data_IF_781521343534
#
_entry.id   IF_781521343534
#
_cell.length_a   1.000
_cell.length_b   1.000
_cell.length_c   1.000
_cell.angle_alpha   90.00
_cell.angle_beta   90.00
_cell.angle_gamma   90.00
#
_symmetry.space_group_name_H-M   'P 1'
#
loop_
_entity.id
_entity.type
_entity.pdbx_description
1 polymer ?
#
# COMPACT_ATOMS: atom_id res chain seq x y z
N UNK A 1 -25.83 26.31 -38.73
CA UNK A 1 -25.22 27.35 -38.76
C UNK A 1 -23.68 27.02 -37.93
N UNK A 2 -22.50 26.96 -38.68
CA UNK A 2 -21.17 26.21 -37.77
C UNK A 2 -20.63 27.75 -37.34
N UNK A 3 -20.89 27.95 -35.66
CA UNK A 3 -20.16 29.17 -35.51
C UNK A 3 -19.04 28.43 -35.15
N UNK A 4 -18.06 29.60 -35.56
CA UNK A 4 -16.62 29.09 -35.29
C UNK A 4 -16.47 29.45 -34.34
N UNK A 5 -15.79 27.96 -33.37
CA UNK A 5 -15.34 27.45 -32.58
C UNK A 5 -13.82 28.11 -32.88
N UNK A 6 -12.97 28.21 -32.55
CA UNK A 6 -11.36 28.32 -33.07
C UNK A 6 -10.73 26.95 -32.45
N UNK A 7 -10.17 26.86 -33.81
CA UNK A 7 -10.07 24.85 -33.69
C UNK A 7 -8.71 25.02 -32.79
N UNK A 8 -8.74 24.35 -31.52
CA UNK A 8 -8.20 24.34 -30.68
C UNK A 8 -8.62 25.27 -29.35
N UNK A 9 -10.08 25.15 -29.04
CA UNK A 9 -10.17 25.30 -27.68
C UNK A 9 -11.24 24.59 -26.82
N UNK A 10 -11.43 24.37 -25.54
CA UNK A 10 -12.40 23.65 -24.54
C UNK A 10 -13.31 24.66 -24.19
N UNK A 11 -14.40 24.08 -24.69
CA UNK A 11 -15.78 24.68 -24.05
C UNK A 11 -15.82 24.10 -22.55
N UNK A 12 -16.36 23.86 -21.42
CA UNK A 12 -16.55 23.52 -19.98
C UNK A 12 -18.13 24.34 -19.63
N UNK A 13 -18.85 23.67 -19.32
CA UNK A 13 -20.09 23.65 -18.73
C UNK A 13 -20.08 23.59 -17.70
N UNK A 14 -20.09 24.89 -16.65
CA UNK A 14 -20.04 25.33 -15.13
C UNK A 14 -21.79 25.41 -14.48
N UNK A 15 -21.81 25.08 -13.28
CA UNK A 15 -23.00 25.91 -12.61
C UNK A 15 -23.31 27.19 -12.76
N UNK A 16 -22.04 28.00 -13.10
CA UNK A 16 -22.28 29.81 -13.20
C UNK A 16 -22.36 29.86 -15.09
N UNK A 17 -22.78 29.08 -15.91
CA UNK A 17 -22.55 28.99 -17.23
C UNK A 17 -21.07 28.22 -17.85
N UNK A 18 -21.15 28.76 -19.66
CA UNK A 18 -20.33 28.10 -20.06
C UNK A 18 -18.78 28.65 -19.86
N UNK A 19 -18.20 28.31 -20.14
CA UNK A 19 -16.44 28.93 -20.34
C UNK A 19 -15.65 28.07 -21.31
N UNK A 20 -14.90 28.98 -22.17
CA UNK A 20 -13.94 28.67 -23.12
C UNK A 20 -12.55 29.08 -22.77
N UNK A 21 -11.86 28.09 -23.02
CA UNK A 21 -10.22 28.17 -22.70
C UNK A 21 -9.52 27.41 -23.85
N UNK A 22 -8.38 28.02 -24.45
CA UNK A 22 -7.60 27.20 -24.68
C UNK A 22 -6.33 26.09 -23.96
N UNK A 23 -6.17 26.22 -22.54
CA UNK A 23 -5.81 25.26 -22.01
C UNK A 23 -6.76 25.05 -20.69
N UNK A 24 -6.41 23.51 -20.89
CA UNK A 24 -7.69 22.71 -19.83
C UNK A 24 -6.45 22.03 -18.94
N UNK A 25 -6.85 22.41 -17.75
CA UNK A 25 -5.51 21.65 -16.89
C UNK A 25 -7.02 20.58 -16.16
N UNK A 26 -6.45 19.32 -15.73
CA UNK A 26 -7.23 18.72 -14.96
C UNK A 26 -6.17 18.35 -13.69
N UNK A 27 -6.80 18.65 -12.41
CA UNK A 27 -5.91 18.34 -11.13
C UNK A 27 -6.97 17.58 -10.60
N UNK A 28 -7.86 16.78 -10.56
CA UNK A 28 -8.66 16.27 -9.79
C UNK A 28 -8.44 14.92 -8.84
N UNK A 29 -7.53 14.77 -8.45
CA UNK A 29 -6.49 13.75 -7.81
C UNK A 29 -7.35 12.44 -8.20
N UNK A 30 -6.83 11.41 -7.21
CA UNK A 30 -7.51 9.88 -7.38
C UNK A 30 -8.75 9.76 -7.10
N UNK A 31 -8.95 8.27 -6.58
CA UNK A 31 -10.05 8.10 -6.03
C UNK A 31 -10.43 7.83 -4.38
N UNK A 32 -8.76 7.88 -4.15
CA UNK A 32 -9.16 8.09 -2.69
C UNK A 32 -9.71 8.59 -1.90
N UNK A 33 -10.47 7.89 -0.31
CA UNK A 33 -11.06 8.51 0.41
C UNK A 33 -12.19 9.72 -0.21
N UNK A 34 -13.19 8.70 -0.92
CA UNK A 34 -14.17 9.36 -1.90
C UNK A 34 -15.21 10.11 -1.12
N UNK A 35 -14.99 10.23 0.77
CA UNK A 35 -15.91 10.93 1.83
C UNK A 35 -15.92 12.47 1.39
N UNK A 36 -14.26 12.60 0.65
CA UNK A 36 -14.02 13.74 0.84
C UNK A 36 -14.49 14.44 -0.73
N UNK A 37 -14.69 14.06 -1.05
CA UNK A 37 -15.34 14.37 -2.81
C UNK A 37 -14.35 14.10 -4.09
N UNK A 38 -13.64 12.71 -3.39
CA UNK A 38 -12.75 12.06 -4.58
C UNK A 38 -14.08 11.79 -5.59
N UNK A 39 -13.70 11.97 -6.92
CA UNK A 39 -14.20 11.12 -8.22
C UNK A 39 -13.68 10.23 -9.34
N UNK A 40 -14.14 9.78 -10.15
CA UNK A 40 -13.85 9.49 -11.50
C UNK A 40 -13.73 10.44 -12.70
N UNK A 41 -13.94 12.11 -11.95
CA UNK A 41 -14.20 12.83 -13.32
C UNK A 41 -12.56 12.83 -14.04
N UNK A 42 -11.86 13.19 -13.80
CA UNK A 42 -10.87 13.33 -14.45
C UNK A 42 -10.08 11.95 -15.45
N UNK A 43 -10.60 11.06 -14.78
CA UNK A 43 -10.38 9.58 -15.77
C UNK A 43 -11.37 9.53 -16.88
N UNK A 44 -12.54 10.24 -16.65
CA UNK A 44 -14.10 10.33 -18.00
C UNK A 44 -13.62 10.91 -18.44
N UNK A 45 -12.63 12.04 -18.47
CA UNK A 45 -13.03 12.84 -19.27
C UNK A 45 -11.66 12.41 -20.26
N UNK A 46 -10.42 12.37 -19.35
CA UNK A 46 -9.38 11.51 -20.30
C UNK A 46 -9.62 10.34 -21.36
N UNK A 47 -10.98 9.40 -20.97
CA UNK A 47 -11.36 8.66 -22.01
C UNK A 47 -12.64 9.15 -23.13
N UNK A 48 -12.69 10.76 -22.69
CA UNK A 48 -13.91 11.29 -23.70
C UNK A 48 -12.63 12.11 -24.95
N UNK A 49 -11.12 12.05 -24.47
CA UNK A 49 -10.16 12.41 -25.08
C UNK A 49 -9.49 11.07 -26.15
N UNK A 50 -9.92 9.91 -25.42
CA UNK A 50 -8.74 9.13 -25.97
C UNK A 50 -7.76 8.93 -25.57
N UNK A 51 -7.71 8.90 -24.10
CA UNK A 51 -6.40 9.45 -23.77
C UNK A 51 -6.21 8.00 -23.04
N UNK A 52 -5.50 7.48 -22.63
CA UNK A 52 -4.33 6.23 -22.50
C UNK A 52 -4.92 6.02 -20.70
N UNK A 53 -5.26 5.46 -20.18
CA UNK A 53 -5.13 5.10 -19.07
C UNK A 53 -4.93 3.51 -18.55
N UNK A 54 -3.89 3.48 -17.10
CA UNK A 54 -3.45 2.35 -16.35
C UNK A 54 -4.42 1.86 -15.97
N UNK A 55 -4.86 0.51 -15.15
CA UNK A 55 -5.88 -0.04 -14.52
C UNK A 55 -5.71 0.73 -13.29
N UNK A 56 -6.81 1.33 -12.47
CA UNK A 56 -6.94 1.77 -10.89
C UNK A 56 -6.88 0.80 -10.06
N UNK A 57 -6.40 0.96 -9.23
CA UNK A 57 -6.75 0.30 -7.84
C UNK A 57 -5.96 0.97 -6.51
N UNK A 58 -6.75 0.83 -5.33
CA UNK A 58 -5.72 1.60 -3.94
C UNK A 58 -5.09 0.61 -3.68
N UNK A 59 -4.13 1.98 -3.27
CA UNK A 59 -2.78 1.82 -2.77
C UNK A 59 -2.88 2.57 -1.64
N UNK A 60 -1.47 2.01 -0.70
CA UNK A 60 -1.24 2.51 0.68
C UNK A 60 -2.48 2.32 1.24
N UNK A 61 -2.71 0.72 1.17
CA UNK A 61 -4.30 0.49 1.95
C UNK A 61 -3.69 -0.65 2.73
N UNK A 62 -4.89 -0.80 3.98
CA UNK A 62 -4.79 -1.95 4.78
C UNK A 62 -5.01 -3.23 3.65
N UNK A 63 -4.74 -4.40 3.93
CA UNK A 63 -4.93 -5.77 3.99
C UNK A 63 -5.68 -6.59 4.73
N UNK A 64 -6.80 -6.88 3.96
CA UNK A 64 -7.83 -8.08 4.69
C UNK A 64 -7.24 -9.07 4.28
N UNK A 65 -8.32 -10.16 5.55
CA UNK A 65 -7.98 -11.78 5.80
C UNK A 65 -9.34 -12.33 5.55
N UNK A 66 -9.40 -13.21 4.96
CA UNK A 66 -10.88 -14.48 5.86
C UNK A 66 -10.90 -14.49 7.05
N UNK A 67 -12.66 -14.45 7.55
CA UNK A 67 -12.61 -14.27 8.76
C UNK A 67 -12.27 -15.19 9.88
N UNK A 68 -11.92 -16.54 9.35
CA UNK A 68 -11.88 -17.68 9.50
C UNK A 68 -10.46 -18.37 10.00
N UNK A 69 -9.66 -17.28 8.81
CA UNK A 69 -7.88 -17.63 8.48
C UNK A 69 -8.04 -16.42 9.33
N UNK A 70 -8.54 -15.52 9.90
CA UNK A 70 -7.82 -14.06 10.46
C UNK A 70 -8.33 -14.32 12.29
N UNK A 71 -9.43 -15.39 12.16
CA UNK A 71 -10.06 -15.28 14.00
C UNK A 71 -8.55 -15.48 15.10
N UNK A 72 -7.77 -16.04 14.68
CA UNK A 72 -6.60 -16.67 15.88
C UNK A 72 -6.11 -15.21 16.13
N UNK A 73 -5.99 -14.38 15.13
CA UNK A 73 -4.71 -13.03 15.41
C UNK A 73 -6.17 -11.68 15.37
N UNK A 74 -7.40 -11.67 15.12
CA UNK A 74 -7.94 -10.27 15.94
C UNK A 74 -7.87 -10.11 17.13
N UNK A 75 -7.71 -10.92 17.88
CA UNK A 75 -7.11 -10.60 19.43
C UNK A 75 -6.20 -9.52 19.84
N UNK A 76 -5.10 -9.45 18.43
CA UNK A 76 -3.39 -8.69 18.42
C UNK A 76 -4.35 -7.24 18.05
N UNK A 77 -5.85 -7.27 17.76
CA UNK A 77 -5.86 -5.45 17.41
C UNK A 77 -5.48 -4.85 17.73
N UNK A 78 -4.30 -3.68 17.41
CA UNK A 78 -4.12 -2.64 17.99
C UNK A 78 -2.33 -2.54 18.42
N UNK A 79 -2.10 -3.72 18.15
CA UNK A 79 -0.54 -3.93 18.28
C UNK A 79 0.19 -3.67 17.50
N UNK A 80 1.25 -2.97 17.67
CA UNK A 80 2.08 -2.64 16.64
C UNK A 80 3.47 -3.27 16.61
N UNK A 81 4.01 -3.64 15.39
CA UNK A 81 6.07 -3.92 15.90
C UNK A 81 6.36 -3.77 14.50
N UNK A 82 8.25 -3.76 14.64
CA UNK A 82 8.84 -3.31 13.65
C UNK A 82 8.60 -4.80 13.15
N UNK A 83 8.84 -5.36 11.88
CA UNK A 83 8.98 -6.06 11.10
C UNK A 83 10.19 -6.19 9.55
N UNK A 84 9.86 -6.84 8.58
CA UNK A 84 10.10 -6.62 7.41
C UNK A 84 9.29 -8.12 6.78
N UNK A 85 8.57 -7.12 5.62
CA UNK A 85 7.15 -7.35 4.91
C UNK A 85 7.86 -7.44 3.39
N UNK A 86 7.71 -8.66 3.18
CA UNK A 86 8.16 -8.62 1.67
C UNK A 86 6.76 -9.31 0.40
N UNK A 87 7.09 -8.83 -0.62
CA UNK A 87 5.75 -9.82 -1.72
C UNK A 87 6.73 -9.73 -2.70
N UNK A 88 6.36 -10.88 -3.72
CA UNK A 88 7.08 -10.97 -5.44
C UNK A 88 7.73 -12.28 -5.31
N UNK A 89 7.99 -12.57 -6.60
CA UNK A 89 8.61 -13.76 -6.93
C UNK A 89 10.01 -13.30 -6.88
N UNK A 90 11.07 -14.13 -6.42
CA UNK A 90 12.87 -14.12 -6.19
C UNK A 90 12.93 -12.72 -7.61
N UNK A 91 13.10 -12.58 -8.49
CA UNK A 91 13.44 -11.84 -9.38
C UNK A 91 12.80 -10.41 -9.10
N UNK A 92 11.41 -10.08 -8.38
CA UNK A 92 10.78 -8.80 -8.10
C UNK A 92 10.07 -8.89 -7.08
N UNK A 93 11.04 -9.26 -6.03
CA UNK A 93 10.61 -8.90 -4.48
C UNK A 93 11.08 -7.68 -4.06
N UNK A 94 9.61 -7.34 -3.51
CA UNK A 94 10.01 -6.17 -2.79
C UNK A 94 9.85 -5.99 -1.56
N UNK A 95 10.71 -5.25 -0.11
CA UNK A 95 10.68 -5.60 0.78
C UNK A 95 10.07 -4.14 1.67
N UNK A 96 9.83 -3.94 2.73
CA UNK A 96 10.22 -3.12 3.95
C UNK A 96 10.59 -3.36 4.88
N UNK A 97 11.06 -2.78 5.38
CA UNK A 97 11.52 -2.94 7.29
C UNK A 97 10.68 -1.19 7.54
N UNK A 98 9.61 -1.60 8.60
CA UNK A 98 8.70 -0.76 9.45
C UNK A 98 7.52 -1.11 9.98
N UNK A 99 7.18 -0.79 10.70
CA UNK A 99 5.61 -0.80 11.83
C UNK A 99 4.65 -1.87 10.91
N UNK A 100 4.21 -2.81 11.26
CA UNK A 100 3.45 -3.79 11.30
C UNK A 100 1.96 -3.46 12.22
N UNK A 101 0.97 -3.14 11.98
CA UNK A 101 -0.27 -2.90 12.83
C UNK A 101 -1.68 -3.92 12.73
N UNK A 102 -1.89 -4.69 13.48
CA UNK A 102 -2.91 -5.45 13.68
C UNK A 102 -4.15 -4.96 14.01
N UNK A 103 -5.00 -5.11 13.17
CA UNK A 103 -6.57 -4.50 12.67
C UNK A 103 -7.56 -5.76 12.82
N UNK A 104 -8.70 -5.27 13.19
CA UNK A 104 -9.69 -6.36 13.48
C UNK A 104 -9.85 -7.46 12.22
N UNK A 105 -9.43 -6.66 11.36
CA UNK A 105 -10.02 -7.25 9.71
C UNK A 105 -8.88 -7.79 8.67
N UNK A 106 -7.33 -7.12 9.27
CA UNK A 106 -6.44 -7.98 9.07
C UNK A 106 -5.17 -6.66 9.51
N UNK A 107 -4.22 -6.31 8.33
CA UNK A 107 -2.71 -5.62 8.76
C UNK A 107 -2.98 -4.35 8.00
N UNK A 108 -2.32 -3.45 8.70
CA UNK A 108 -2.11 -2.16 8.24
C UNK A 108 -0.73 -1.68 9.11
N UNK A 109 -0.04 -0.31 8.91
CA UNK A 109 0.87 0.23 9.49
C UNK A 109 1.33 0.59 8.15
N UNK A 110 3.02 1.18 8.35
CA UNK A 110 3.53 1.86 7.49
C UNK A 110 4.41 0.72 6.27
N UNK A 111 4.29 -0.40 7.04
CA UNK A 111 5.27 -2.10 6.61
C UNK A 111 3.59 -2.29 5.75
N UNK A 112 2.66 -2.36 6.04
CA UNK A 112 1.70 -3.02 5.20
C UNK A 112 1.35 -2.12 4.16
N UNK A 113 0.98 -0.65 4.53
CA UNK A 113 0.49 0.31 3.54
C UNK A 113 1.60 0.47 2.19
N UNK A 114 2.46 0.33 2.44
CA UNK A 114 3.70 0.32 1.38
C UNK A 114 3.74 -0.84 0.36
N UNK A 115 3.86 -2.08 1.12
CA UNK A 115 3.60 -3.24 0.62
C UNK A 115 2.49 -3.39 -0.63
N UNK A 116 1.23 -2.85 0.36
CA UNK A 116 -0.10 -3.15 -0.59
C UNK A 116 -0.04 -2.81 -2.34
N UNK A 117 0.55 -1.72 -2.49
CA UNK A 117 1.29 -1.32 -3.71
C UNK A 117 1.92 -1.67 -4.50
N UNK A 118 2.25 -2.79 -4.21
CA UNK A 118 3.20 -4.33 -5.00
C UNK A 118 2.49 -5.34 -4.79
N UNK A 119 1.65 -5.28 -3.72
CA UNK A 119 0.77 -6.90 -3.76
C UNK A 119 -0.55 -7.20 -4.70
N UNK A 120 0.19 -8.24 -5.66
CA UNK A 120 -1.29 -8.65 -6.47
C UNK A 120 -1.93 -9.66 -5.77
N UNK A 121 -3.52 -9.65 -5.99
CA UNK A 121 -4.55 -10.54 -5.60
C UNK A 121 -3.78 -12.07 -5.86
N UNK A 122 -3.76 -12.60 -4.48
CA UNK A 122 -3.49 -14.21 -4.65
C UNK A 122 -1.55 -14.69 -4.27
N UNK A 123 -1.04 -13.06 -4.12
CA UNK A 123 0.19 -13.33 -4.32
C UNK A 123 0.21 -13.31 -2.48
N UNK A 124 1.49 -13.95 -2.25
CA UNK A 124 2.00 -14.50 -0.33
C UNK A 124 2.55 -13.11 -0.18
N UNK A 125 1.89 -12.82 1.00
CA UNK A 125 3.53 -12.07 2.18
C UNK A 125 4.04 -12.47 2.76
N UNK A 126 5.38 -12.17 2.81
CA UNK A 126 6.32 -13.14 3.69
C UNK A 126 6.05 -12.00 4.73
N UNK A 127 6.18 -12.29 6.01
CA UNK A 127 6.84 -11.40 7.38
C UNK A 127 8.04 -11.83 8.49
N UNK A 128 8.81 -11.09 8.67
CA UNK A 128 9.59 -11.51 9.49
C UNK A 128 9.24 -11.12 10.68
N UNK A 129 8.66 -11.51 11.96
CA UNK A 129 8.06 -10.41 13.07
C UNK A 129 9.26 -10.52 14.02
N UNK A 130 10.52 -10.88 13.92
CA UNK A 130 11.72 -10.09 14.60
C UNK A 130 12.70 -9.93 13.95
N UNK A 131 13.03 -8.88 13.07
CA UNK A 131 14.14 -8.74 12.23
C UNK A 131 15.41 -8.24 12.97
N UNK A 132 16.06 -9.05 12.65
CA UNK A 132 17.59 -8.24 13.06
C UNK A 132 17.77 -9.07 14.56
N UNK A 133 16.99 -10.11 15.10
CA UNK A 133 16.84 -11.33 16.06
C UNK A 133 17.47 -12.73 15.40
N UNK A 134 18.24 -13.02 15.85
CA UNK A 134 18.71 -14.77 15.46
C UNK A 134 18.06 -15.08 16.48
N UNK A 135 16.55 -16.30 15.59
CA UNK A 135 15.79 -16.10 16.57
C UNK A 135 16.12 -17.57 17.34
N UNK A 136 17.00 -18.76 15.97
CA UNK A 136 17.15 -20.02 16.78
C UNK A 136 18.04 -19.89 17.81
N UNK A 137 19.07 -19.07 17.98
CA UNK A 137 20.08 -18.84 18.57
C UNK A 137 19.81 -18.00 20.23
N UNK A 138 18.87 -17.41 20.01
CA UNK A 138 17.71 -17.11 20.86
C UNK A 138 16.95 -17.79 21.53
N UNK A 139 16.17 -18.76 20.86
CA UNK A 139 15.80 -19.75 21.79
C UNK A 139 16.28 -21.01 22.14
N UNK A 140 17.51 -21.37 21.89
CA UNK A 140 18.70 -22.48 21.95
C UNK A 140 19.10 -21.95 23.22
N UNK A 141 19.93 -20.64 23.75
CA UNK A 141 19.82 -19.74 24.72
C UNK A 141 19.34 -19.63 26.28
N UNK A 142 17.80 -19.48 25.15
CA UNK A 142 16.47 -19.85 26.13
C UNK A 142 16.23 -21.06 26.83
N UNK A 143 16.36 -22.17 25.92
CA UNK A 143 16.15 -23.70 26.39
C UNK A 143 18.03 -23.89 27.19
N UNK A 144 18.62 -23.09 27.32
CA UNK A 144 19.90 -23.90 27.71
C UNK A 144 20.02 -22.99 30.07
N UNK A 145 19.05 -22.07 29.80
CA UNK A 145 18.84 -21.51 30.98
C UNK A 145 17.70 -21.21 31.66
N UNK A 146 16.61 -21.38 30.95
CA UNK A 146 15.40 -20.93 31.75
C UNK A 146 14.15 -21.96 31.56
N UNK A 147 13.36 -22.14 32.64
CA UNK A 147 12.53 -23.24 32.76
C UNK A 147 11.27 -22.11 32.57
N UNK A 148 10.96 -21.64 32.18
CA UNK A 148 10.17 -20.43 31.73
C UNK A 148 9.25 -20.94 30.49
N UNK A 149 7.65 -20.92 30.43
CA UNK A 149 7.42 -20.99 29.36
C UNK A 149 7.44 -20.45 28.08
N UNK A 150 7.57 -21.15 26.87
CA UNK A 150 7.98 -20.57 25.97
C UNK A 150 7.38 -19.51 25.23
N UNK A 151 6.28 -18.96 25.75
CA UNK A 151 5.78 -17.65 25.52
C UNK A 151 6.43 -16.52 26.29
N UNK A 152 7.10 -17.26 27.71
CA UNK A 152 7.28 -16.06 28.55
C UNK A 152 9.07 -15.71 27.90
N UNK A 153 9.40 -16.83 27.43
CA UNK A 153 10.70 -16.60 26.75
C UNK A 153 10.27 -15.48 25.02
N UNK A 154 9.86 -16.23 24.40
CA UNK A 154 9.27 -15.62 23.29
C UNK A 154 8.69 -13.54 23.48
N UNK A 155 8.00 -13.79 24.49
CA UNK A 155 8.07 -12.33 24.95
C UNK A 155 9.08 -11.18 25.60
N UNK A 156 10.19 -11.62 25.06
CA UNK A 156 11.38 -10.70 25.19
C UNK A 156 12.33 -10.88 24.55
N UNK A 157 11.25 -11.36 23.14
CA UNK A 157 11.83 -11.05 21.58
C UNK A 157 10.96 -10.17 21.00
N UNK A 158 9.53 -10.63 21.11
CA UNK A 158 8.41 -10.13 20.81
C UNK A 158 7.33 -9.50 21.52
N UNK A 159 6.55 -8.76 21.12
CA UNK A 159 5.36 -8.35 22.60
C UNK A 159 4.79 -9.15 23.00
N UNK A 160 4.40 -9.24 24.08
CA UNK A 160 3.92 -10.87 24.68
C UNK A 160 2.29 -11.02 24.03
N UNK A 161 1.67 -10.23 23.64
CA UNK A 161 0.46 -10.66 23.02
C UNK A 161 0.58 -11.22 22.17
N UNK A 162 1.50 -10.81 21.54
CA UNK A 162 2.52 -12.02 20.15
C UNK A 162 2.78 -13.13 20.54
N UNK A 163 3.75 -12.69 21.69
CA UNK A 163 4.24 -14.21 22.14
C UNK A 163 3.12 -15.47 22.57
N UNK A 164 1.86 -14.46 23.39
CA UNK A 164 1.09 -15.81 23.61
C UNK A 164 0.67 -16.40 22.29
N UNK A 165 0.15 -15.78 21.61
CA UNK A 165 -0.69 -15.82 20.44
C UNK A 165 0.13 -16.63 19.24
N UNK A 166 0.97 -17.13 19.34
CA UNK A 166 2.46 -17.73 18.79
C UNK A 166 2.53 -19.18 19.83
N UNK A 167 2.24 -19.43 20.64
CA UNK A 167 2.61 -20.28 21.63
C UNK A 167 0.98 -21.27 21.64
N UNK A 168 0.06 -20.41 21.67
CA UNK A 168 -0.86 -21.40 21.47
C UNK A 168 -1.20 -21.65 20.14
N UNK A 169 -0.95 -21.72 19.12
CA UNK A 169 -0.63 -22.56 17.73
C UNK A 169 0.06 -23.79 17.72
N UNK A 170 0.32 -24.34 18.87
CA UNK A 170 1.10 -25.71 19.19
C UNK A 170 1.18 -26.33 20.92
N UNK A 171 0.89 -27.38 20.58
CA UNK A 171 0.98 -27.91 21.94
C UNK A 171 2.34 -27.89 22.75
N UNK A 172 3.09 -28.24 20.97
CA UNK A 172 4.97 -28.29 21.10
C UNK A 172 5.35 -27.10 22.04
N UNK A 173 4.64 -25.86 22.13
CA UNK A 173 5.10 -24.58 22.11
C UNK A 173 4.48 -23.70 23.97
N UNK A 174 3.31 -24.78 24.51
CA UNK A 174 2.51 -24.74 24.99
C UNK A 174 3.52 -25.36 26.60
N UNK A 175 4.81 -25.52 26.85
CA UNK A 175 5.20 -25.99 27.83
C UNK A 175 6.86 -25.38 28.26
N UNK A 176 7.56 -25.73 29.21
CA UNK A 176 8.68 -25.17 29.28
C UNK A 176 9.49 -24.81 28.40
N UNK A 177 10.34 -24.03 28.26
CA UNK A 177 11.44 -24.01 26.90
C UNK A 177 12.65 -24.90 27.29
N UNK A 178 13.07 -25.88 28.45
CA UNK A 178 13.84 -26.21 28.67
C UNK A 178 13.79 -27.84 28.20
N UNK A 179 12.00 -28.43 28.12
CA UNK A 179 11.72 -29.39 28.14
C UNK A 179 10.96 -29.99 26.38
N UNK A 180 11.15 -28.23 25.30
CA UNK A 180 10.65 -28.46 23.87
C UNK A 180 12.06 -29.10 23.73
N UNK A 181 11.80 -29.90 21.98
CA UNK A 181 13.01 -30.32 21.29
C UNK A 181 13.37 -29.53 20.70
N UNK A 182 14.82 -29.67 20.14
CA UNK A 182 15.19 -28.69 19.43
C UNK A 182 14.35 -28.49 18.15
N UNK A 183 13.86 -29.30 17.39
CA UNK A 183 13.32 -29.13 16.10
C UNK A 183 11.75 -28.52 16.23
N UNK A 184 10.63 -28.81 17.60
CA UNK A 184 10.06 -27.52 17.83
C UNK A 184 10.17 -25.85 17.97
N UNK A 185 11.55 -25.80 18.83
CA UNK A 185 12.07 -24.62 18.77
C UNK A 185 12.43 -23.51 17.13
N UNK A 186 13.15 -24.66 16.89
CA UNK A 186 13.31 -24.73 15.16
C UNK A 186 11.93 -24.16 14.29
N UNK A 187 11.07 -25.11 14.49
CA UNK A 187 9.91 -24.77 13.78
C UNK A 187 8.80 -23.19 14.29
N UNK A 188 9.42 -23.08 15.67
CA UNK A 188 8.55 -21.54 16.22
C UNK A 188 9.64 -20.62 15.53
N UNK A 189 10.63 -20.65 16.00
CA UNK A 189 12.02 -19.52 15.16
C UNK A 189 11.69 -19.44 13.88
N UNK A 190 11.38 -20.74 12.62
CA UNK A 190 11.55 -20.51 11.55
C UNK A 190 9.81 -19.60 11.12
N UNK A 191 8.82 -20.02 11.81
CA UNK A 191 7.61 -19.62 11.58
C UNK A 191 7.31 -17.96 11.64
N UNK A 192 8.61 -17.57 12.86
CA UNK A 192 8.18 -16.37 13.11
C UNK A 192 9.48 -15.49 12.06
N UNK A 193 10.19 -16.06 11.70
CA UNK A 193 10.96 -15.19 10.64
C UNK A 193 10.20 -15.35 9.59
N UNK A 194 9.13 -16.44 9.39
CA UNK A 194 8.97 -16.36 7.91
C UNK A 194 7.55 -16.79 7.91
N UNK A 195 6.56 -15.88 8.52
CA UNK A 195 5.20 -15.90 8.72
C UNK A 195 4.35 -15.19 6.95
N UNK A 196 4.07 -16.52 6.67
CA UNK A 196 3.34 -16.60 5.63
C UNK A 196 1.71 -16.36 5.38
N UNK A 197 1.59 -15.71 4.93
CA UNK A 197 0.13 -15.12 4.41
C UNK A 197 -0.41 -14.26 3.51
N UNK A 198 -1.90 -14.65 2.76
CA UNK A 198 -2.24 -14.70 1.40
C UNK A 198 -3.55 -14.18 1.86
N UNK A 199 -3.36 -12.30 1.79
CA UNK A 199 -4.23 -11.15 1.93
C UNK A 199 -5.92 -11.81 0.83
N UNK A 200 -6.75 -11.45 1.34
CA UNK A 200 -8.06 -11.64 0.39
C UNK A 200 -8.56 -10.87 -0.20
N UNK A 201 -7.95 -9.34 0.28
CA UNK A 201 -8.45 -7.68 0.13
C UNK A 201 -7.86 -7.12 0.22
N UNK A 202 -8.52 -5.44 0.09
CA UNK A 202 -7.87 -4.51 0.76
C UNK A 202 -9.01 -3.95 1.32
N UNK A 203 -9.13 -2.53 2.42
CA UNK A 203 -9.85 -1.94 2.91
C UNK A 203 -10.64 -1.25 1.57
N UNK A 204 -10.09 -1.09 0.34
CA UNK A 204 -10.66 -0.40 -0.57
C UNK A 204 -10.48 0.95 -0.41
N UNK A 205 -10.46 1.85 -1.53
CA UNK A 205 -10.58 3.71 -1.79
C UNK A 205 -10.85 3.85 -0.47
N UNK A 206 -11.84 3.69 0.21
CA UNK A 206 -12.35 4.51 1.59
C UNK A 206 -11.25 4.28 2.78
N UNK A 207 -10.31 4.01 2.64
CA UNK A 207 -8.93 4.03 3.36
C UNK A 207 -7.59 3.84 2.79
N UNK A 208 -7.94 3.78 1.63
CA UNK A 208 -6.36 3.55 0.91
C UNK A 208 -6.02 5.26 0.69
N UNK A 209 -4.51 5.35 1.15
CA UNK A 209 -4.07 6.69 0.69
C UNK A 209 -3.88 7.24 -0.60
N UNK A 210 -4.00 6.41 -1.46
CA UNK A 210 -3.42 6.65 -2.76
C UNK A 210 -3.88 6.12 -3.83
N UNK A 211 -4.36 6.32 -5.00
CA UNK A 211 -4.69 5.83 -6.16
C UNK A 211 -3.83 4.97 -6.78
N UNK A 212 -3.41 4.06 -7.13
CA UNK A 212 -2.04 3.01 -8.14
C UNK A 212 -3.17 3.49 -9.42
N UNK A 213 -2.47 3.71 -10.34
CA UNK A 213 -2.86 3.55 -12.17
C UNK A 213 -3.34 4.89 -12.49
N UNK A 214 -4.49 5.50 -13.49
CA UNK A 214 -4.41 6.76 -13.76
C UNK A 214 -4.08 6.92 -15.17
N UNK A 215 -3.80 7.99 -15.82
CA UNK A 215 -3.49 8.77 -16.93
C UNK A 215 -2.13 7.76 -17.33
N UNK A 216 -1.73 7.33 -18.19
CA UNK A 216 -0.67 6.88 -18.56
C UNK A 216 0.29 7.87 -18.46
N UNK A 217 1.38 7.38 -18.47
CA UNK A 217 2.58 8.87 -18.29
C UNK A 217 3.16 8.79 -19.90
N UNK A 218 3.14 7.50 -20.35
CA UNK A 218 3.52 8.02 -21.96
C UNK A 218 2.81 8.58 -22.77
N UNK A 219 1.46 8.88 -22.68
CA UNK A 219 0.49 9.98 -23.17
C UNK A 219 0.88 11.16 -22.68
N UNK A 220 1.59 11.79 -21.85
CA UNK A 220 1.88 12.93 -21.67
C UNK A 220 3.31 13.19 -21.90
N UNK A 221 3.57 14.51 -22.28
CA UNK A 221 4.93 15.25 -22.18
C UNK A 221 5.45 15.41 -20.61
N UNK A 222 6.46 15.30 -20.89
CA UNK A 222 6.98 14.82 -19.44
C UNK A 222 8.08 16.06 -18.34
N UNK A 223 7.79 17.28 -20.13
CA UNK A 223 8.36 18.64 -19.39
C UNK A 223 7.19 19.55 -19.07
N UNK A 224 5.78 19.43 -19.92
CA UNK A 224 5.14 20.23 -19.77
C UNK A 224 3.52 19.44 -19.10
N UNK A 225 3.40 18.36 -18.98
CA UNK A 225 2.29 17.65 -18.30
C UNK A 225 0.71 17.60 -19.48
N UNK A 226 1.39 18.15 -20.55
CA UNK A 226 0.58 18.41 -21.63
C UNK A 226 0.22 16.80 -22.46
N UNK A 227 -1.12 16.30 -22.60
CA UNK A 227 -1.54 15.26 -23.54
C UNK A 227 -1.19 15.16 -24.73
N UNK A 228 -0.37 14.53 -25.41
CA UNK A 228 0.72 14.22 -26.67
C UNK A 228 -0.50 14.43 -27.72
N UNK A 229 -1.62 13.67 -27.37
CA UNK A 229 -2.28 13.55 -28.98
C UNK A 229 -3.70 14.78 -28.63
N UNK A 230 -3.45 15.39 -27.56
CA UNK A 230 -4.69 16.60 -27.68
C UNK A 230 -4.12 17.66 -26.82
N UNK A 231 -3.48 18.88 -28.05
CA UNK A 231 -2.97 20.09 -27.66
C UNK A 231 -3.70 21.01 -26.76
N UNK A 232 -3.15 21.43 -25.65
CA UNK A 232 -4.03 22.30 -24.90
C UNK A 232 -4.49 21.43 -23.23
N UNK A 233 -4.54 19.97 -23.63
CA UNK A 233 -5.19 19.43 -22.38
C UNK A 233 -3.93 18.93 -21.46
N UNK A 234 -3.82 19.44 -19.73
CA UNK A 234 -3.06 18.76 -19.23
C UNK A 234 -3.68 18.31 -17.89
N UNK A 235 -2.18 17.44 -17.52
CA UNK A 235 -3.20 16.61 -16.51
C UNK A 235 -2.11 16.70 -15.08
N UNK A 236 -2.33 16.82 -14.16
CA UNK A 236 -1.59 16.74 -12.79
C UNK A 236 -1.76 16.13 -11.64
N UNK A 237 -0.91 16.19 -10.53
CA UNK A 237 -0.80 15.44 -9.27
C UNK A 237 -1.43 14.03 -9.47
N UNK A 238 -2.43 13.24 -8.67
CA UNK A 238 -2.69 12.17 -8.90
C UNK A 238 -3.40 11.77 -9.87
N UNK A 239 -4.32 12.06 -10.32
CA UNK A 239 -4.75 11.39 -11.29
C UNK A 239 -4.05 11.08 -12.72
N UNK A 240 -2.49 11.39 -12.74
CA UNK A 240 -1.71 10.57 -13.64
C UNK A 240 -1.09 9.63 -12.85
N UNK A 241 -0.21 8.25 -13.50
CA UNK A 241 -0.14 7.41 -12.92
C UNK A 241 0.95 6.93 -12.42
N UNK A 242 1.43 8.18 -11.62
CA UNK A 242 2.60 8.12 -11.26
C UNK A 242 2.13 8.19 -8.84
N UNK A 243 2.93 6.83 -8.30
CA UNK A 243 2.73 6.61 -6.98
C UNK A 243 3.91 6.64 -6.40
N UNK A 244 3.95 7.41 -5.23
CA UNK A 244 4.96 7.00 -4.41
C UNK A 244 4.84 6.38 -2.75
N UNK A 245 5.88 6.74 -2.19
CA UNK A 245 5.75 5.80 -0.68
C UNK A 245 5.61 6.64 -0.22
N UNK A 246 5.21 6.26 1.15
CA UNK A 246 4.74 7.02 2.55
C UNK A 246 6.40 8.03 2.69
N UNK A 247 6.05 9.35 3.51
CA UNK A 247 6.87 10.29 3.59
C UNK A 247 6.63 11.40 2.39
N UNK A 248 5.81 12.01 1.83
CA UNK A 248 5.53 13.15 0.88
C UNK A 248 5.66 13.28 -0.06
N UNK A 249 5.97 12.11 -0.88
CA UNK A 249 6.58 11.61 -2.52
C UNK A 249 5.48 12.21 -3.07
N UNK A 250 3.97 11.91 -2.53
CA UNK A 250 2.97 11.63 -3.81
C UNK A 250 2.10 13.55 -3.63
N UNK A 251 2.57 14.38 -2.50
CA UNK A 251 2.23 15.80 -2.27
C UNK A 251 3.56 15.93 -3.67
N UNK A 252 4.99 15.51 -3.15
CA UNK A 252 5.91 16.30 -4.02
C UNK A 252 5.67 16.17 -5.35
N UNK A 253 5.30 15.02 -6.09
CA UNK A 253 4.81 14.81 -7.42
C UNK A 253 3.47 15.62 -7.51
N UNK A 254 2.46 16.03 -6.82
CA UNK A 254 1.43 17.23 -7.14
C UNK A 254 2.33 18.38 -7.62
N UNK A 255 2.66 18.67 -6.26
CA UNK A 255 3.14 19.89 -6.76
C UNK A 255 4.76 20.19 -7.99
N UNK A 256 4.95 19.46 -8.30
CA UNK A 256 6.10 19.22 -9.15
C UNK A 256 5.52 19.11 -10.70
N UNK A 257 4.74 18.37 -10.74
CA UNK A 257 3.72 18.37 -11.62
C UNK A 257 3.03 19.34 -11.87
N UNK A 258 2.46 20.30 -11.60
CA UNK A 258 1.67 21.70 -11.72
C UNK A 258 2.65 22.59 -11.72
N UNK A 259 3.79 22.99 -10.94
CA UNK A 259 5.03 23.49 -11.14
C UNK A 259 5.59 23.55 -12.73
N UNK A 260 5.45 22.14 -13.44
CA UNK A 260 5.87 22.17 -14.82
C UNK A 260 5.17 22.29 -15.50
N UNK A 261 3.67 22.22 -15.31
CA UNK A 261 2.75 22.55 -16.17
C UNK A 261 2.60 24.25 -15.95
N UNK A 262 2.83 24.73 -14.88
CA UNK A 262 2.47 26.42 -14.75
C UNK A 262 3.46 27.12 -16.00
N UNK A 263 4.90 26.38 -15.95
CA UNK A 263 5.74 26.91 -16.75
C UNK A 263 5.56 26.88 -18.06
N UNK A 264 4.87 25.64 -18.42
CA UNK A 264 4.08 26.01 -20.11
C UNK A 264 3.58 26.74 -20.47
N UNK A 265 2.49 27.05 -19.37
CA UNK A 265 1.35 27.73 -19.62
C UNK A 265 1.44 29.13 -19.35
N UNK A 266 3.10 29.72 -19.37
CA UNK A 266 3.38 31.14 -19.06
C UNK A 266 3.69 31.60 -20.12
N UNK A 267 4.39 30.66 -21.77
CA UNK A 267 5.16 30.25 -22.91
C UNK A 267 4.14 31.18 -23.77
#
# INVERSE_FOLDING_TARGET
GADGTDAGSYQIDTDRGMVTTRSLVVATGGLSIPKIGATDFGYRLAQQFSIPLVERRPGLVPLTFDGDAWAPYAQLSGLALPVEISTGSKKERTAFLEDLLFTHRGLSGPAVLQISSYWQPGTPLSINLAPGTDLPEALALGKARSKKLIANELATLVPSRLADTWAQQSPDWQRPINEASDKALAKLAEQLARWELTPTGTEGYKKAEVTLGGIDTRALSQQTMEAKAQPGLYFIGEVVDITGWLGGYNFQWAWASAFACAQALEK
#
